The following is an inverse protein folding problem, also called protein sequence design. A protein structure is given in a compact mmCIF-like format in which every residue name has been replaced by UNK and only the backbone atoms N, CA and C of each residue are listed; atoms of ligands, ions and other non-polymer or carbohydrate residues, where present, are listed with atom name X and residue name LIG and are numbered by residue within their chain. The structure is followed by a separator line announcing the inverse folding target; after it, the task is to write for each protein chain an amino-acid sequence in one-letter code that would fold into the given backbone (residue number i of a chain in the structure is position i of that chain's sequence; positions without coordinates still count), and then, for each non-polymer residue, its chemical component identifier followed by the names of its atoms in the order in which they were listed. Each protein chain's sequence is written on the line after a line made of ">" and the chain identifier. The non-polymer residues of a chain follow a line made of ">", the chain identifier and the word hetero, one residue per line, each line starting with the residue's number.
data_IF_956072640147
#
_entry.id   IF_956072640147
#
_cell.length_a   1.000
_cell.length_b   1.000
_cell.length_c   1.000
_cell.angle_alpha   90.00
_cell.angle_beta   90.00
_cell.angle_gamma   90.00
#
_symmetry.space_group_name_H-M   'P 1'
#
loop_
_entity.id
_entity.type
_entity.pdbx_description
1 polymer ?
#
# COMPACT_ATOMS: atom_id res chain seq x y z
N UNK A 1 -18.28 -30.78 10.69
CA UNK A 1 -17.83 -30.34 9.10
C UNK A 1 -18.14 -28.94 8.82
N UNK A 2 -17.31 -28.13 9.42
CA UNK A 2 -17.59 -26.84 9.43
C UNK A 2 -17.43 -26.09 7.94
N UNK A 3 -17.79 -25.72 7.34
CA UNK A 3 -17.82 -24.88 5.88
C UNK A 3 -17.15 -23.94 6.16
N UNK A 4 -16.13 -23.59 5.91
CA UNK A 4 -15.01 -22.04 6.00
C UNK A 4 -16.00 -20.99 5.20
N UNK A 5 -16.29 -19.84 5.49
CA UNK A 5 -17.28 -18.91 4.70
C UNK A 5 -15.80 -18.77 3.23
N UNK A 6 -16.27 -17.93 2.39
CA UNK A 6 -15.15 -18.15 1.13
C UNK A 6 -14.23 -17.29 1.58
N UNK A 7 -14.57 -16.07 2.50
CA UNK A 7 -13.48 -15.31 2.90
C UNK A 7 -12.53 -15.57 3.57
N UNK A 8 -12.59 -16.75 4.74
CA UNK A 8 -11.77 -17.83 5.81
C UNK A 8 -10.68 -18.67 4.41
N UNK A 9 -11.38 -19.36 3.48
CA UNK A 9 -10.46 -20.24 2.75
C UNK A 9 -9.57 -19.76 1.76
N UNK A 10 -9.89 -18.16 1.37
CA UNK A 10 -9.00 -17.47 0.62
C UNK A 10 -7.63 -17.13 1.45
N UNK A 11 -8.01 -16.99 2.94
CA UNK A 11 -7.01 -16.64 4.07
C UNK A 11 -5.86 -18.04 4.41
N UNK A 12 -6.17 -18.93 4.36
CA UNK A 12 -6.08 -20.30 4.57
C UNK A 12 -5.19 -20.69 3.49
N UNK A 13 -5.74 -20.63 2.22
CA UNK A 13 -5.08 -20.81 0.89
C UNK A 13 -3.73 -19.96 0.18
N UNK A 14 -3.75 -18.46 1.07
CA UNK A 14 -2.40 -17.91 0.94
C UNK A 14 -1.89 -18.05 1.86
N UNK A 15 -1.83 -18.19 3.47
CA UNK A 15 -1.05 -18.47 4.58
C UNK A 15 -0.69 -20.14 4.00
N UNK A 16 -0.51 -21.09 3.73
CA UNK A 16 -0.40 -22.34 2.96
C UNK A 16 0.62 -21.94 1.89
N UNK A 17 0.02 -21.25 1.16
CA UNK A 17 1.38 -20.95 -0.12
C UNK A 17 2.22 -19.97 -0.02
N UNK A 18 2.04 -19.06 1.17
CA UNK A 18 3.60 -18.37 1.70
C UNK A 18 4.56 -19.44 2.45
N UNK A 19 3.77 -19.96 3.14
CA UNK A 19 4.50 -21.50 3.77
C UNK A 19 5.82 -22.04 2.67
N UNK A 20 4.71 -22.21 1.46
CA UNK A 20 5.40 -22.99 0.02
C UNK A 20 6.77 -22.11 -0.29
N UNK A 21 6.62 -20.99 -0.26
CA UNK A 21 8.15 -20.28 -0.43
C UNK A 21 9.15 -19.57 0.49
N UNK A 22 8.67 -20.32 1.78
CA UNK A 22 9.34 -20.17 3.26
C UNK A 22 9.29 -19.40 3.96
N UNK A 23 8.05 -18.33 3.78
CA UNK A 23 7.76 -17.20 4.64
C UNK A 23 6.47 -17.71 5.37
N UNK A 24 6.42 -17.41 6.92
CA UNK A 24 5.49 -17.82 7.75
C UNK A 24 4.08 -17.17 7.36
N UNK A 25 3.12 -17.99 7.72
CA UNK A 25 1.92 -17.82 7.16
C UNK A 25 1.15 -16.65 7.83
N UNK A 26 1.37 -16.07 8.51
CA UNK A 26 1.50 -14.74 9.26
C UNK A 26 1.60 -13.30 8.53
N UNK A 27 2.26 -13.72 8.03
CA UNK A 27 2.67 -12.26 6.79
C UNK A 27 2.02 -12.00 5.33
N UNK A 28 1.40 -13.15 5.32
CA UNK A 28 -0.12 -13.37 4.53
C UNK A 28 -0.84 -12.29 4.90
N UNK A 29 -1.28 -12.21 5.93
CA UNK A 29 -2.70 -11.30 6.55
C UNK A 29 -2.01 -10.34 7.01
N UNK A 30 -0.42 -10.30 7.18
CA UNK A 30 0.13 -8.72 7.34
C UNK A 30 0.21 -7.91 6.35
N UNK A 31 0.82 -8.80 4.67
CA UNK A 31 0.61 -7.98 4.17
C UNK A 31 -0.40 -7.47 3.54
N UNK A 32 -1.01 -8.72 3.55
CA UNK A 32 -2.86 -8.33 2.95
C UNK A 32 -3.52 -7.06 3.45
N UNK A 33 -3.17 -6.79 4.51
CA UNK A 33 -3.74 -5.53 5.27
C UNK A 33 -3.31 -4.58 5.26
N UNK A 34 -1.78 -4.38 4.90
CA UNK A 34 -0.43 -3.08 4.59
C UNK A 34 -1.18 -2.38 3.23
N UNK A 35 -1.03 -3.71 2.11
CA UNK A 35 -1.42 -3.41 1.21
C UNK A 35 -2.86 -2.70 0.59
N UNK A 36 -4.14 -3.18 1.21
CA UNK A 36 -5.26 -3.07 1.50
C UNK A 36 -5.61 -1.22 1.80
N UNK A 37 -5.10 -1.38 3.45
CA UNK A 37 -5.18 -0.06 4.37
C UNK A 37 -4.81 0.68 3.62
N UNK A 38 -2.95 0.88 3.25
CA UNK A 38 -1.99 1.13 2.67
C UNK A 38 -2.37 2.08 1.66
N UNK A 39 -3.17 1.20 0.84
CA UNK A 39 -3.34 0.97 -0.82
C UNK A 39 -4.76 2.77 -0.60
N UNK A 40 -5.47 2.71 0.42
CA UNK A 40 -6.66 3.58 0.59
C UNK A 40 -6.00 4.60 0.79
N UNK A 41 -5.18 4.61 2.03
CA UNK A 41 -4.40 5.48 2.41
C UNK A 41 -3.75 6.55 1.50
N UNK A 42 -2.86 6.14 0.31
CA UNK A 42 -2.42 6.49 -0.30
C UNK A 42 -3.31 7.31 -1.44
N UNK A 43 -4.60 6.56 -1.81
CA UNK A 43 -5.52 6.96 -2.47
C UNK A 43 -6.06 8.38 -2.28
N UNK A 44 -6.29 8.54 -0.62
CA UNK A 44 -6.77 9.33 0.24
C UNK A 44 -5.58 10.56 0.35
N UNK A 45 -4.59 10.18 0.03
CA UNK A 45 -3.60 11.35 0.26
C UNK A 45 -2.74 11.21 1.74
N UNK A 46 -3.24 10.39 3.10
CA UNK A 46 -2.93 11.01 4.35
C UNK A 46 -1.34 9.92 4.20
N UNK A 47 -0.30 10.64 5.08
CA UNK A 47 0.80 9.86 5.27
C UNK A 47 1.55 9.16 4.08
N UNK A 48 1.22 10.17 3.03
CA UNK A 48 1.92 9.35 1.74
C UNK A 48 2.85 9.21 1.54
N UNK A 49 3.96 9.88 2.01
CA UNK A 49 5.08 9.61 2.60
C UNK A 49 6.15 8.75 2.74
N UNK A 50 4.95 8.62 3.89
CA UNK A 50 5.65 6.98 4.92
C UNK A 50 4.70 6.02 4.32
N UNK A 51 3.36 6.16 4.04
CA UNK A 51 2.67 5.10 3.43
C UNK A 51 3.65 4.53 2.14
N UNK A 52 3.65 5.36 1.24
CA UNK A 52 4.42 4.93 -0.24
C UNK A 52 6.54 4.59 -0.06
N UNK A 53 6.79 4.94 1.19
CA UNK A 53 8.09 4.48 1.34
C UNK A 53 7.81 2.73 1.82
N UNK A 54 6.97 2.38 2.81
CA UNK A 54 6.53 1.13 2.98
C UNK A 54 6.12 0.03 1.62
N UNK A 55 5.14 0.91 1.12
CA UNK A 55 5.28 0.31 -0.40
C UNK A 55 6.67 -0.22 -1.26
N UNK A 56 7.38 0.89 -1.38
CA UNK A 56 8.70 0.43 -2.38
C UNK A 56 9.35 -0.85 -1.19
N UNK A 57 9.66 -0.84 0.30
CA UNK A 57 10.22 -2.16 0.50
C UNK A 57 9.28 -3.23 0.31
N UNK A 58 7.65 -3.39 0.38
CA UNK A 58 7.08 -4.22 0.27
C UNK A 58 7.14 -4.74 -1.14
N UNK A 59 6.59 -4.05 -2.50
CA UNK A 59 6.98 -4.72 -3.63
C UNK A 59 8.30 -4.90 -3.70
N UNK A 60 9.53 -4.36 -3.64
CA UNK A 60 11.05 -4.81 -3.67
C UNK A 60 11.11 -6.03 -2.71
N UNK A 61 10.32 -6.50 -1.86
CA UNK A 61 10.49 -7.88 -1.41
C UNK A 61 9.67 -9.07 -1.95
N UNK A 62 8.39 -8.72 -2.65
CA UNK A 62 7.58 -9.22 -3.31
C UNK A 62 8.17 -9.44 -4.67
N UNK A 63 8.67 -8.85 -5.20
CA UNK A 63 9.73 -9.21 -6.55
C UNK A 63 10.65 -10.15 -6.48
N UNK A 64 11.56 -9.87 -5.52
CA UNK A 64 12.90 -10.40 -4.99
C UNK A 64 11.97 -11.97 -4.47
N UNK A 65 11.14 -12.03 -3.71
CA UNK A 65 10.89 -13.48 -3.69
C UNK A 65 9.99 -14.08 -3.58
N UNK A 66 8.50 -13.64 -4.67
CA UNK A 66 7.63 -14.46 -5.46
C UNK A 66 8.04 -14.49 -7.03
N UNK A 67 8.45 -13.21 -7.69
CA UNK A 67 8.20 -12.59 -8.93
C UNK A 67 8.93 -13.11 -10.01
N UNK A 68 10.41 -12.79 -9.12
CA UNK A 68 12.06 -13.10 -10.06
C UNK A 68 11.88 -14.28 -10.75
N UNK A 69 11.31 -15.52 -10.49
CA UNK A 69 10.97 -16.41 -11.18
C UNK A 69 10.21 -16.85 -11.93
N UNK A 70 9.58 -15.82 -12.14
CA UNK A 70 8.69 -15.51 -13.72
C UNK A 70 8.96 -14.50 -14.64
N UNK A 71 9.69 -14.22 -14.27
CA UNK A 71 11.09 -13.58 -15.43
C UNK A 71 9.90 -11.79 -15.20
N UNK A 72 10.41 -10.96 -16.26
CA UNK A 72 9.87 -9.70 -16.70
C UNK A 72 8.32 -9.35 -16.88
N UNK A 73 8.36 -9.85 -18.14
CA UNK A 73 6.61 -10.50 -18.85
C UNK A 73 6.11 -11.31 -18.34
N UNK A 74 6.32 -12.42 -17.08
CA UNK A 74 6.08 -13.84 -17.01
C UNK A 74 6.69 -15.10 -17.92
N UNK A 75 6.12 -15.82 -17.46
CA UNK A 75 6.54 -17.33 -18.31
C UNK A 75 5.44 -18.32 -18.41
N UNK A 76 4.11 -17.56 -19.28
CA UNK A 76 3.55 -18.17 -19.37
C UNK A 76 2.29 -19.19 -18.05
N UNK A 77 2.88 -19.24 -17.13
CA UNK A 77 2.37 -19.87 -16.02
C UNK A 77 1.95 -18.67 -15.01
N UNK A 78 2.60 -17.65 -14.83
CA UNK A 78 2.04 -16.50 -13.94
C UNK A 78 2.32 -15.07 -14.77
N UNK A 79 1.65 -14.18 -14.28
CA UNK A 79 2.11 -12.82 -14.62
C UNK A 79 3.60 -12.29 -14.22
N UNK A 80 4.44 -11.83 -14.91
CA UNK A 80 5.77 -11.05 -14.15
C UNK A 80 5.80 -9.80 -13.13
N UNK A 81 6.65 -9.79 -13.11
CA UNK A 81 7.31 -8.50 -11.93
C UNK A 81 7.11 -7.31 -12.46
N UNK A 82 6.67 -7.40 -13.89
CA UNK A 82 6.05 -5.54 -14.40
C UNK A 82 5.31 -4.65 -13.71
N UNK A 83 4.20 -5.55 -13.37
CA UNK A 83 3.58 -4.44 -12.91
C UNK A 83 4.05 -4.22 -11.12
N UNK A 84 4.53 -4.98 -10.80
CA UNK A 84 4.94 -4.46 -9.21
C UNK A 84 5.92 -3.42 -9.35
N UNK A 85 7.21 -3.89 -10.14
CA UNK A 85 8.10 -2.82 -10.67
C UNK A 85 7.48 -1.36 -10.95
N UNK A 86 6.16 -1.16 -12.08
CA UNK A 86 5.56 0.01 -12.21
C UNK A 86 5.11 0.41 -10.74
N UNK A 87 4.37 -0.29 -9.74
CA UNK A 87 4.04 -0.12 -8.54
C UNK A 87 4.79 0.54 -7.93
N UNK A 88 6.42 0.18 -7.71
CA UNK A 88 6.92 0.40 -6.90
C UNK A 88 8.00 1.90 -7.46
N UNK A 89 7.94 1.85 -8.42
CA UNK A 89 8.46 2.74 -9.19
C UNK A 89 7.64 4.39 -9.08
N UNK A 90 6.36 4.27 -9.10
CA UNK A 90 5.61 4.97 -8.84
C UNK A 90 5.08 5.07 -7.49
N UNK A 91 5.39 4.82 -6.07
CA UNK A 91 5.53 4.45 -5.32
C UNK A 91 6.88 5.46 -4.50
N UNK A 92 8.32 4.84 -5.43
CA UNK A 92 9.04 5.39 -5.19
C UNK A 92 8.78 7.28 -5.56
N UNK A 93 8.24 7.35 -6.46
CA UNK A 93 8.32 8.64 -7.07
C UNK A 93 7.37 9.32 -6.20
N UNK A 94 6.35 8.99 -4.86
CA UNK A 94 5.70 9.74 -3.93
C UNK A 94 6.40 9.88 -2.95
N UNK A 95 7.21 8.95 -2.38
CA UNK A 95 8.15 9.17 -1.54
C UNK A 95 9.47 9.77 -1.42
N UNK A 96 9.86 10.09 -2.43
CA UNK A 96 11.05 11.16 -2.96
C UNK A 96 10.19 12.49 -3.03
N UNK A 97 9.25 12.69 -4.13
CA UNK A 97 8.16 14.17 -4.25
C UNK A 97 7.46 14.36 -2.95
N UNK A 98 6.70 13.37 -2.26
CA UNK A 98 5.93 13.22 -1.42
C UNK A 98 4.53 13.97 -1.94
N UNK A 99 3.69 13.69 -1.50
CA UNK A 99 2.31 14.34 -1.98
C UNK A 99 2.10 15.97 -2.03
N UNK A 100 1.94 16.63 -3.22
CA UNK A 100 2.08 18.04 -2.66
C UNK A 100 0.61 18.28 -3.01
N UNK A 101 -0.15 17.08 -3.24
CA UNK A 101 -1.58 16.99 -3.11
C UNK A 101 -2.31 17.38 -1.43
N UNK A 102 -1.60 18.29 -0.56
CA UNK A 102 -2.48 18.42 0.36
C UNK A 102 -3.08 19.58 0.43
N UNK A 103 -4.04 19.49 -0.41
CA UNK A 103 -5.22 20.03 -0.57
C UNK A 103 -6.10 19.97 0.27
N UNK A 104 -6.21 18.84 1.35
CA UNK A 104 -7.35 19.10 2.58
C UNK A 104 -6.80 19.25 3.93
N UNK A 105 -5.63 19.35 4.01
CA UNK A 105 -4.82 20.14 5.25
C UNK A 105 -4.59 21.26 5.44
N UNK A 106 -4.85 21.98 3.59
CA UNK A 106 -4.95 23.10 3.79
C UNK A 106 -6.43 23.88 4.14
N UNK A 107 -7.46 22.77 3.69
CA UNK A 107 -8.56 23.47 3.99
C UNK A 107 -8.96 23.78 5.53
N UNK A 108 -8.60 22.87 6.37
CA UNK A 108 -8.94 22.27 7.76
C UNK A 108 -7.85 23.27 8.48
N UNK A 109 -6.75 23.83 8.26
CA UNK A 109 -5.81 24.78 8.92
C UNK A 109 -5.96 26.04 8.63
N UNK A 110 -6.89 26.73 7.91
CA UNK A 110 -6.77 28.02 6.91
C UNK A 110 -8.41 28.55 7.15
N UNK A 111 -8.94 28.00 8.20
CA UNK A 111 -10.79 28.27 9.18
C UNK A 111 -10.58 28.75 10.20
N UNK A 112 -9.05 29.07 11.03
CA UNK A 112 -8.97 29.29 12.24
C UNK A 112 -8.18 30.86 12.08
N UNK A 113 -7.94 31.26 11.13
CA UNK A 113 -7.07 32.68 11.16
C UNK A 113 -8.31 33.69 10.53
N UNK A 114 -9.62 33.88 10.68
CA UNK A 114 -10.54 34.87 9.69
C UNK A 114 -11.17 35.22 10.82
N UNK A 115 -11.15 34.66 12.48
CA UNK A 115 -12.66 34.30 12.90
C UNK A 115 -11.73 35.53 13.86
N UNK A 116 -10.75 36.46 14.17
CA UNK A 116 -10.21 36.77 14.97
C UNK A 116 -9.76 38.66 15.23
N UNK A 117 -9.75 38.75 13.61
CA UNK A 117 -9.47 40.30 13.55
C UNK A 117 -10.70 40.88 13.17
N UNK A 118 -11.94 40.45 13.63
CA UNK A 118 -13.46 41.47 13.94
C UNK A 118 -13.59 41.88 15.37
N UNK A 119 -12.96 41.68 15.94
CA UNK A 119 -13.32 42.39 17.82
C UNK A 119 -12.16 43.27 17.70
N UNK A 120 -11.53 44.23 16.90
CA UNK A 120 -10.68 44.83 17.27
C UNK A 120 -10.98 46.41 16.76
N UNK A 121 -11.87 46.22 15.60
CA UNK A 121 -12.33 47.67 15.65
C UNK A 121 -14.31 47.89 16.57
N UNK A 122 -14.20 48.52 17.51
CA UNK A 122 -14.97 49.13 18.39
C UNK A 122 -14.26 50.16 19.38
#
# INVERSE_FOLDING_TARGET
>A
MIIPSLQTTVQWYTAGWFSSIGLPGFLATVVTAIELVGGIALVLGLFSRAVSALFVLLMAGAIIKVKLAGGFLGNGQGAGYELDLALLAMAATIAITGSKLFALDQMVFRGKENSSNSTSIQ
#
